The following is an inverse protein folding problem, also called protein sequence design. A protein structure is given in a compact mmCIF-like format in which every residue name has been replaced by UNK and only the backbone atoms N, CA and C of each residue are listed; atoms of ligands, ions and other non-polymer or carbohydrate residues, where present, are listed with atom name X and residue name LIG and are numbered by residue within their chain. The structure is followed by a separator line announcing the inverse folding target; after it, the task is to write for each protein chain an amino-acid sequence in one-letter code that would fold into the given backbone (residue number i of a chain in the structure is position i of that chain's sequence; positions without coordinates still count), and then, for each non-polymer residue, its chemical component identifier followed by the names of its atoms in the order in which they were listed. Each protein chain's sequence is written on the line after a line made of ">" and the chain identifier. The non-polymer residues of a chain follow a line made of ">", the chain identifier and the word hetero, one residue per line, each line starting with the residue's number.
data_IF_121613434004
#
_entry.id   IF_121613434004
#
_cell.length_a   1.000
_cell.length_b   1.000
_cell.length_c   1.000
_cell.angle_alpha   90.00
_cell.angle_beta   90.00
_cell.angle_gamma   90.00
#
_symmetry.space_group_name_H-M   'P 1'
#
loop_
_entity.id
_entity.type
_entity.pdbx_description
1 polymer ?
#
# COMPACT_ATOMS: atom_id res chain seq x y z
N UNK A 1 -25.92 -5.35 10.53
CA UNK A 1 -24.81 -6.65 10.67
C UNK A 1 -25.20 -7.63 9.84
N UNK A 2 -24.98 -8.20 8.90
CA UNK A 2 -25.10 -9.73 8.40
C UNK A 2 -24.37 -10.92 8.99
N UNK A 3 -24.65 -11.81 9.13
CA UNK A 3 -24.54 -13.32 10.20
C UNK A 3 -23.62 -13.25 8.42
N UNK A 4 -22.36 -13.95 8.72
CA UNK A 4 -21.19 -14.33 7.81
C UNK A 4 -20.93 -15.72 8.38
N UNK A 5 -21.02 -17.17 7.41
CA UNK A 5 -20.71 -17.96 7.28
C UNK A 5 -19.21 -18.42 7.25
N UNK A 6 -18.34 -19.23 7.50
CA UNK A 6 -17.33 -19.68 7.35
C UNK A 6 -17.10 -21.27 7.07
N UNK A 7 -16.91 -21.66 5.97
CA UNK A 7 -16.57 -23.31 6.11
C UNK A 7 -14.97 -23.57 5.84
N UNK A 8 -14.53 -24.20 6.37
CA UNK A 8 -13.31 -24.90 6.41
C UNK A 8 -13.25 -26.32 5.53
N UNK A 9 -12.25 -27.05 4.45
CA UNK A 9 -12.11 -28.17 4.19
C UNK A 9 -10.48 -28.37 4.41
N UNK A 10 -10.35 -29.71 4.50
CA UNK A 10 -9.04 -30.09 4.26
C UNK A 10 -8.77 -31.11 3.53
N UNK A 11 -7.77 -30.21 2.03
CA UNK A 11 -7.52 -31.27 1.24
C UNK A 11 -6.19 -32.07 1.41
N UNK A 12 -6.06 -33.31 0.80
CA UNK A 12 -5.30 -34.18 1.09
C UNK A 12 -4.93 -34.71 -0.46
N UNK A 13 -4.03 -34.71 -1.05
CA UNK A 13 -3.97 -35.09 -2.60
C UNK A 13 -2.65 -35.72 -2.73
N UNK A 14 -2.43 -36.64 -3.59
CA UNK A 14 -0.85 -36.33 -4.15
C UNK A 14 -0.37 -35.71 -5.94
N UNK A 15 0.01 -34.52 -5.47
CA UNK A 15 0.43 -33.97 -6.58
C UNK A 15 1.64 -34.92 -7.76
N UNK A 16 1.70 -35.22 -8.61
CA UNK A 16 2.14 -35.82 -9.73
C UNK A 16 2.78 -35.02 -10.77
N UNK A 17 4.35 -34.83 -10.98
CA UNK A 17 5.36 -34.12 -11.81
C UNK A 17 5.86 -35.10 -12.58
N UNK A 18 6.61 -34.55 -13.41
CA UNK A 18 7.02 -34.54 -14.27
C UNK A 18 8.37 -33.82 -14.45
N UNK A 19 9.52 -34.43 -14.62
CA UNK A 19 10.82 -33.61 -14.59
C UNK A 19 11.14 -32.97 -15.92
N UNK A 20 11.30 -31.64 -15.95
CA UNK A 20 11.61 -31.45 -17.25
C UNK A 20 13.22 -31.18 -17.96
N UNK A 21 13.81 -31.87 -17.04
CA UNK A 21 15.95 -32.24 -17.71
C UNK A 21 15.70 -33.61 -17.69
N UNK A 22 15.36 -33.98 -16.17
CA UNK A 22 15.54 -35.91 -16.36
C UNK A 22 14.53 -36.69 -17.00
N UNK A 23 13.16 -36.16 -17.01
CA UNK A 23 12.24 -37.05 -17.39
C UNK A 23 11.66 -38.30 -16.31
N UNK A 24 12.35 -37.99 -14.83
CA UNK A 24 12.17 -38.31 -13.52
C UNK A 24 10.55 -37.80 -13.63
N UNK A 25 9.40 -38.93 -13.60
CA UNK A 25 8.40 -39.00 -12.69
C UNK A 25 8.06 -39.20 -11.17
N UNK A 26 8.01 -38.36 -10.41
CA UNK A 26 7.50 -37.81 -9.06
C UNK A 26 6.42 -37.76 -8.68
N UNK A 27 5.94 -37.93 -7.31
CA UNK A 27 4.68 -37.47 -6.58
C UNK A 27 5.01 -36.86 -5.31
N UNK A 28 4.17 -35.81 -4.93
CA UNK A 28 4.34 -35.65 -3.05
C UNK A 28 3.08 -35.11 -3.12
N UNK A 29 2.90 -35.44 -1.91
CA UNK A 29 1.95 -35.37 -0.67
C UNK A 29 1.35 -33.75 -0.71
N UNK A 30 0.34 -33.24 -1.35
CA UNK A 30 -0.46 -32.00 -1.01
C UNK A 30 -1.35 -32.40 -0.24
N UNK A 31 -0.78 -31.13 1.09
CA UNK A 31 -2.21 -31.26 2.17
C UNK A 31 -2.48 -29.69 2.69
N UNK A 32 -3.60 -28.92 2.36
CA UNK A 32 -3.70 -27.73 2.86
C UNK A 32 -5.20 -27.49 3.66
N UNK A 33 -5.30 -26.84 4.45
CA UNK A 33 -6.43 -25.85 5.26
C UNK A 33 -7.58 -25.02 4.15
N UNK A 34 -7.98 -25.16 3.46
CA UNK A 34 -8.82 -24.04 2.32
C UNK A 34 -9.98 -23.83 2.95
N UNK A 35 -10.20 -22.21 3.49
CA UNK A 35 -11.39 -21.47 3.73
C UNK A 35 -12.39 -20.71 2.72
N UNK A 36 -13.57 -21.23 3.07
CA UNK A 36 -14.38 -20.13 2.24
C UNK A 36 -15.68 -19.46 2.80
N UNK A 37 -16.34 -18.32 2.99
CA UNK A 37 -16.96 -17.36 3.58
C UNK A 37 -18.02 -17.07 2.35
N UNK A 38 -19.07 -16.84 3.32
CA UNK A 38 -20.53 -16.30 2.54
C UNK A 38 -21.73 -16.04 3.45
N UNK A 39 -22.64 -15.18 2.58
CA UNK A 39 -23.62 -14.61 3.63
C UNK A 39 -24.69 -15.82 4.23
N UNK A 40 -24.52 -17.23 3.12
CA UNK A 40 -24.91 -18.53 4.04
C UNK A 40 -24.47 -19.36 4.25
N UNK A 41 -24.42 -20.71 5.34
CA UNK A 41 -23.57 -21.99 4.74
C UNK A 41 -23.57 -22.22 3.55
N UNK A 42 -24.59 -22.77 2.38
CA UNK A 42 -24.65 -22.97 1.14
C UNK A 42 -23.33 -22.27 0.26
N UNK A 43 -23.62 -20.54 0.36
CA UNK A 43 -22.45 -19.94 -0.40
C UNK A 43 -21.02 -19.89 0.03
N UNK A 44 -20.53 -20.08 1.62
CA UNK A 44 -19.72 -20.51 2.49
C UNK A 44 -18.97 -21.93 1.60
N UNK A 45 -19.70 -22.77 1.38
CA UNK A 45 -19.54 -24.45 0.88
C UNK A 45 -19.20 -24.29 -0.29
N UNK A 46 -19.86 -23.48 -1.01
CA UNK A 46 -19.67 -23.47 -2.48
C UNK A 46 -18.34 -22.65 -2.55
N UNK A 47 -17.96 -21.69 -2.16
CA UNK A 47 -16.84 -20.85 -1.83
C UNK A 47 -15.58 -21.75 -1.48
N UNK A 48 -16.13 -22.20 -0.42
CA UNK A 48 -14.69 -23.10 -0.08
C UNK A 48 -14.14 -24.37 -1.18
N UNK A 49 -15.20 -24.69 -1.85
CA UNK A 49 -15.26 -25.61 -2.70
C UNK A 49 -14.14 -25.52 -4.13
N UNK A 50 -14.24 -24.16 -4.56
CA UNK A 50 -14.17 -23.04 -5.67
C UNK A 50 -12.67 -22.81 -5.10
N UNK A 51 -12.45 -22.42 -3.84
CA UNK A 51 -10.92 -22.26 -3.18
C UNK A 51 -10.22 -23.55 -3.19
N UNK A 52 -10.81 -24.39 -2.90
CA UNK A 52 -10.22 -26.14 -2.59
C UNK A 52 -9.65 -26.21 -4.44
N UNK A 53 -10.68 -26.29 -5.30
CA UNK A 53 -9.97 -26.11 -7.33
C UNK A 53 -9.06 -25.59 -7.41
N UNK A 54 -9.20 -24.34 -7.03
CA UNK A 54 -7.96 -23.21 -7.02
C UNK A 54 -6.91 -23.69 -6.64
N UNK A 55 -6.79 -24.15 -5.87
CA UNK A 55 -5.96 -24.55 -4.29
C UNK A 55 -4.78 -25.80 -5.07
N UNK A 56 -5.44 -26.57 -5.53
CA UNK A 56 -5.42 -27.65 -6.38
C UNK A 56 -4.58 -27.53 -7.40
N UNK A 57 -4.93 -26.63 -8.20
CA UNK A 57 -4.56 -26.71 -9.36
C UNK A 57 -3.95 -25.51 -9.79
N UNK A 58 -3.36 -24.56 -8.91
CA UNK A 58 -2.42 -23.68 -8.64
C UNK A 58 -1.76 -23.22 -7.64
N UNK A 59 -1.40 -23.99 -6.77
CA UNK A 59 -0.70 -23.67 -5.49
C UNK A 59 0.25 -25.04 -5.68
N UNK A 60 1.55 -25.08 -5.57
CA UNK A 60 2.67 -26.17 -5.33
C UNK A 60 3.75 -25.53 -4.31
N UNK A 61 4.28 -26.95 -3.56
CA UNK A 61 5.16 -27.45 -2.71
C UNK A 61 6.58 -27.20 -3.41
N UNK A 62 7.12 -26.84 -3.15
CA UNK A 62 8.57 -26.73 -3.85
C UNK A 62 9.20 -27.80 -3.50
N UNK A 63 9.36 -28.56 -4.19
CA UNK A 63 9.76 -30.60 -4.12
C UNK A 63 10.94 -30.91 -5.04
N UNK A 64 12.34 -30.28 -5.11
CA UNK A 64 13.29 -30.83 -5.42
C UNK A 64 13.07 -32.23 -6.37
N UNK A 65 13.25 -32.40 -7.76
CA UNK A 65 13.03 -33.45 -8.25
C UNK A 65 14.34 -34.97 -7.43
N UNK A 66 13.96 -35.78 -7.06
CA UNK A 66 14.70 -36.84 -6.44
C UNK A 66 15.70 -37.42 -7.36
N UNK A 67 15.70 -37.13 -8.78
CA UNK A 67 16.95 -38.01 -9.32
C UNK A 67 17.74 -36.65 -9.93
N UNK A 68 17.59 -35.24 -10.25
CA UNK A 68 18.79 -34.69 -10.27
C UNK A 68 18.54 -33.31 -9.61
N UNK A 69 17.53 -33.28 -8.56
CA UNK A 69 17.65 -32.12 -7.62
C UNK A 69 16.86 -30.93 -8.45
N UNK A 70 16.63 -30.98 -9.55
CA UNK A 70 15.76 -29.88 -10.43
C UNK A 70 14.45 -29.57 -9.67
N UNK A 71 14.23 -28.36 -9.20
CA UNK A 71 13.33 -27.39 -8.53
C UNK A 71 12.29 -26.76 -9.81
N UNK A 72 11.35 -27.39 -10.13
CA UNK A 72 10.57 -27.22 -11.48
C UNK A 72 9.90 -25.65 -12.18
N UNK A 73 10.04 -25.27 -13.00
CA UNK A 73 9.57 -24.30 -13.20
C UNK A 73 8.04 -23.56 -12.63
N UNK A 74 7.06 -23.95 -12.03
CA UNK A 74 6.08 -23.63 -11.64
C UNK A 74 6.38 -23.51 -10.14
N UNK A 75 7.15 -24.05 -9.95
CA UNK A 75 7.50 -23.79 -8.43
C UNK A 75 8.09 -22.61 -8.15
N UNK A 76 9.08 -22.70 -9.04
CA UNK A 76 10.46 -21.54 -9.00
C UNK A 76 9.39 -19.76 -9.78
N UNK A 77 8.64 -20.01 -10.38
CA UNK A 77 7.93 -19.09 -10.45
C UNK A 77 6.82 -18.56 -9.65
N UNK A 78 6.27 -19.75 -9.29
CA UNK A 78 5.06 -19.17 -8.36
C UNK A 78 5.46 -18.34 -6.88
N UNK A 79 6.91 -18.81 -6.07
CA UNK A 79 7.70 -18.33 -5.13
C UNK A 79 8.21 -16.68 -5.56
N UNK A 80 9.08 -17.12 -6.59
CA UNK A 80 9.08 -15.41 -7.13
C UNK A 80 7.66 -14.71 -7.49
N UNK A 81 6.94 -15.19 -8.10
CA UNK A 81 5.92 -14.84 -8.45
C UNK A 81 5.28 -13.49 -7.51
N UNK A 82 4.88 -14.67 -5.78
CA UNK A 82 4.90 -14.18 -4.98
C UNK A 82 5.20 -12.94 -4.41
N UNK A 83 6.30 -13.49 -4.04
CA UNK A 83 7.63 -12.46 -3.76
C UNK A 83 7.09 -10.90 -4.47
N UNK A 84 7.66 -11.18 -5.94
CA UNK A 84 7.10 -9.73 -6.30
C UNK A 84 5.97 -9.31 -6.23
N UNK A 85 5.09 -9.74 -5.75
CA UNK A 85 3.57 -9.05 -5.79
C UNK A 85 3.45 -8.74 -3.90
N UNK A 86 3.77 -9.72 -3.11
CA UNK A 86 3.95 -9.09 -2.03
C UNK A 86 4.16 -7.76 -1.72
N UNK A 87 5.81 -7.40 -2.10
CA UNK A 87 6.52 -6.01 -2.34
C UNK A 87 6.14 -5.05 -3.42
N UNK A 88 5.05 -5.42 -4.31
CA UNK A 88 4.21 -4.43 -4.80
C UNK A 88 2.88 -4.15 -4.07
N UNK A 89 2.43 -4.76 -3.68
CA UNK A 89 1.28 -4.26 -2.73
C UNK A 89 1.64 -3.77 -1.39
N UNK A 90 2.71 -3.71 -0.86
CA UNK A 90 3.51 -3.24 0.24
C UNK A 90 3.57 -1.77 -0.32
N UNK A 91 4.09 -1.63 -1.29
CA UNK A 91 4.50 -0.61 -2.17
C UNK A 91 3.84 0.67 -2.13
N UNK A 92 2.36 0.84 -3.21
CA UNK A 92 1.40 1.59 -3.16
C UNK A 92 1.24 1.97 -1.39
N UNK A 93 0.85 1.56 -0.51
CA UNK A 93 0.25 2.10 0.47
C UNK A 93 1.46 2.88 0.96
N UNK A 94 2.55 2.92 1.30
CA UNK A 94 3.73 2.93 1.52
C UNK A 94 4.33 4.52 0.82
N UNK A 95 4.00 4.44 -0.72
CA UNK A 95 4.14 5.66 -1.59
C UNK A 95 3.10 6.54 -1.15
N UNK A 96 1.47 5.95 -0.98
CA UNK A 96 0.43 6.72 -0.62
C UNK A 96 1.01 7.47 0.61
N UNK A 97 0.80 6.83 1.69
CA UNK A 97 1.60 7.28 2.67
C UNK A 97 1.90 8.47 2.94
N UNK A 98 4.02 8.54 2.46
CA UNK A 98 4.34 9.47 2.08
C UNK A 98 3.96 10.36 1.14
N UNK A 99 3.55 10.32 0.20
CA UNK A 99 2.17 11.43 -0.45
C UNK A 99 1.26 12.17 0.29
N UNK A 100 0.56 11.15 0.82
CA UNK A 100 -0.20 12.52 1.68
C UNK A 100 0.49 12.91 2.83
N UNK A 101 1.20 12.27 3.70
CA UNK A 101 2.19 13.08 4.57
C UNK A 101 2.98 14.54 3.93
N UNK A 102 3.36 14.33 2.72
CA UNK A 102 4.25 15.37 1.89
C UNK A 102 2.86 16.81 1.28
N UNK A 103 1.85 16.32 0.75
CA UNK A 103 0.32 16.60 0.54
C UNK A 103 0.11 17.66 1.57
N UNK A 104 0.18 16.96 3.03
CA UNK A 104 -0.56 17.40 3.71
C UNK A 104 -0.11 18.84 4.74
N UNK A 105 1.83 18.67 4.33
CA UNK A 105 2.75 19.84 4.33
C UNK A 105 3.49 19.03 6.18
N UNK A 106 2.98 17.78 6.55
CA UNK A 106 3.51 16.98 7.87
C UNK A 106 5.08 16.81 7.28
N UNK A 107 5.43 16.50 6.14
CA UNK A 107 6.95 16.33 5.79
C UNK A 107 6.63 17.82 4.57
N UNK A 108 8.23 18.39 4.68
CA UNK A 108 8.44 19.10 3.70
C UNK A 108 8.80 18.41 2.28
N UNK A 109 8.60 19.04 0.76
CA UNK A 109 8.33 18.31 -0.12
C UNK A 109 9.32 17.59 -0.35
N UNK A 110 10.80 18.57 -0.42
CA UNK A 110 11.98 17.42 -0.60
C UNK A 110 12.22 16.07 0.88
N UNK A 111 12.29 16.23 1.89
CA UNK A 111 12.45 15.46 2.57
C UNK A 111 11.51 14.04 2.30
N UNK A 112 10.17 14.05 1.99
CA UNK A 112 9.12 13.38 1.30
C UNK A 112 9.43 12.53 0.16
N UNK A 113 10.28 13.90 -0.62
CA UNK A 113 10.84 13.05 -2.04
C UNK A 113 12.31 11.93 -1.63
N UNK A 114 13.31 12.37 -0.52
CA UNK A 114 14.18 11.31 -0.48
C UNK A 114 13.51 10.37 0.12
N UNK A 115 12.63 10.67 0.94
CA UNK A 115 12.41 9.25 2.32
C UNK A 115 11.34 7.89 0.88
N UNK A 116 10.74 8.61 -0.31
CA UNK A 116 9.90 7.58 -1.32
C UNK A 116 11.08 7.34 -2.13
N UNK A 117 12.35 7.94 -2.07
CA UNK A 117 13.11 7.77 -3.06
C UNK A 117 14.38 6.67 -2.77
N UNK A 118 14.09 6.27 -1.08
CA UNK A 118 15.17 5.35 -0.17
C UNK A 118 14.19 4.27 -0.28
N UNK A 119 12.94 4.20 0.23
CA UNK A 119 11.83 3.13 0.31
C UNK A 119 12.08 2.55 -1.27
N UNK A 120 11.54 3.18 -2.28
CA UNK A 120 11.70 2.63 -3.78
C UNK A 120 13.13 2.56 -4.35
N UNK A 121 14.33 2.40 -3.33
CA UNK A 121 15.34 1.90 -3.69
C UNK A 121 15.15 0.62 -3.02
N UNK A 122 15.09 0.41 -1.92
CA UNK A 122 14.75 -1.19 -1.20
C UNK A 122 14.19 -1.57 -1.79
N UNK A 123 12.70 -1.50 -2.62
CA UNK A 123 11.86 -2.21 -3.26
C UNK A 123 13.01 -2.91 -4.75
N UNK A 124 13.23 -1.62 -5.55
CA UNK A 124 14.29 -2.29 -6.44
C UNK A 124 15.46 -3.54 -6.25
N UNK A 125 16.32 -3.17 -4.88
CA UNK A 125 16.96 -4.06 -4.53
C UNK A 125 16.35 -5.52 -4.01
N UNK A 126 15.16 -5.51 -2.85
CA UNK A 126 14.17 -6.87 -3.12
C UNK A 126 14.00 -7.39 -4.00
N UNK A 127 13.34 -6.31 -5.23
CA UNK A 127 13.29 -7.09 -6.26
C UNK A 127 14.45 -8.02 -7.23
N UNK A 128 15.53 -7.62 -7.31
CA UNK A 128 16.80 -7.89 -7.42
C UNK A 128 16.85 -8.87 -6.51
N UNK A 129 17.01 -8.70 -5.57
CA UNK A 129 17.25 -9.86 -4.55
C UNK A 129 16.38 -11.20 -5.07
N UNK A 130 14.96 -10.84 -5.17
CA UNK A 130 14.24 -12.05 -5.23
C UNK A 130 14.62 -12.53 -6.91
N UNK A 131 14.86 -11.92 -8.25
CA UNK A 131 15.04 -12.41 -9.37
C UNK A 131 16.31 -13.04 -9.11
N UNK A 132 17.37 -12.66 -8.39
CA UNK A 132 18.62 -13.08 -8.60
C UNK A 132 18.80 -14.83 -7.82
N UNK A 133 17.38 -14.76 -7.06
CA UNK A 133 17.58 -16.02 -6.20
C UNK A 133 17.52 -17.02 -7.02
N UNK A 134 18.51 -18.21 -7.35
CA UNK A 134 18.29 -19.62 -8.22
C UNK A 134 18.28 -20.82 -7.08
N UNK A 135 17.22 -21.33 -6.69
CA UNK A 135 16.92 -22.67 -5.93
C UNK A 135 17.49 -23.84 -6.70
N UNK A 136 17.56 -24.02 -8.15
CA UNK A 136 18.60 -24.38 -8.85
C UNK A 136 20.19 -24.47 -9.20
N UNK A 137 20.99 -23.30 -7.82
CA UNK A 137 22.36 -23.19 -8.02
C UNK A 137 23.04 -24.54 -7.55
N UNK A 138 22.26 -25.24 -6.38
CA UNK A 138 22.92 -26.46 -5.76
C UNK A 138 22.01 -27.58 -5.96
N UNK A 139 22.65 -28.26 -6.80
CA UNK A 139 21.50 -29.24 -7.17
C UNK A 139 21.84 -30.27 -6.14
N UNK A 140 22.69 -30.78 -5.54
CA UNK A 140 23.49 -31.88 -4.65
C UNK A 140 23.13 -31.22 -3.41
N UNK A 141 22.72 -30.21 -3.13
CA UNK A 141 22.11 -30.04 -1.93
C UNK A 141 20.43 -29.94 -1.58
N UNK A 142 19.99 -30.26 -2.88
CA UNK A 142 18.46 -30.46 -3.68
C UNK A 142 18.38 -32.03 -3.58
N UNK A 143 18.87 -32.84 -4.39
CA UNK A 143 18.93 -34.31 -4.33
C UNK A 143 19.05 -34.57 -2.44
N UNK A 144 19.72 -34.24 -2.06
CA UNK A 144 20.40 -34.86 -0.72
C UNK A 144 18.60 -34.40 -0.08
N UNK A 145 18.01 -33.02 0.08
CA UNK A 145 16.74 -33.07 0.32
C UNK A 145 15.56 -33.44 -0.06
N UNK A 146 15.57 -33.82 -1.28
CA UNK A 146 14.88 -34.99 -1.68
C UNK A 146 14.97 -36.73 -1.27
N UNK A 147 15.75 -36.76 -1.20
CA UNK A 147 16.59 -38.46 -0.24
C UNK A 147 15.67 -38.37 0.86
N UNK A 148 15.79 -37.08 1.78
CA UNK A 148 14.64 -36.68 3.12
C UNK A 148 13.74 -37.07 2.67
N UNK A 149 12.95 -36.36 2.10
CA UNK A 149 11.14 -36.17 1.60
C UNK A 149 10.95 -37.72 1.64
N UNK A 150 11.88 -38.51 0.12
CA UNK A 150 11.25 -40.04 0.44
C UNK A 150 11.76 -40.73 1.25
N UNK A 151 12.26 -40.88 2.24
CA UNK A 151 12.43 -41.13 3.28
C UNK A 151 11.34 -41.09 4.40
N UNK A 152 10.87 -39.79 4.15
CA UNK A 152 9.88 -39.38 5.41
C UNK A 152 8.00 -40.04 4.50
N UNK A 153 8.29 -40.39 3.01
CA UNK A 153 7.23 -41.18 2.14
C UNK A 153 6.78 -39.60 2.09
N UNK A 154 6.84 -38.58 2.04
CA UNK A 154 6.12 -37.39 1.88
C UNK A 154 6.45 -37.47 0.06
N UNK A 155 7.43 -37.58 -0.34
CA UNK A 155 7.65 -37.94 -1.77
C UNK A 155 7.74 -38.99 -2.06
N UNK A 156 7.39 -39.19 -3.36
CA UNK A 156 7.52 -41.14 -4.26
C UNK A 156 8.08 -40.53 -5.69
N UNK A 157 8.99 -41.92 -5.77
CA UNK A 157 9.64 -41.80 -7.03
C UNK A 157 8.68 -42.83 -7.87
N UNK A 158 7.59 -42.36 -8.95
CA UNK A 158 6.70 -43.46 -9.62
C UNK A 158 7.64 -43.87 -10.82
N UNK A 159 8.51 -42.99 -11.26
CA UNK A 159 9.39 -43.41 -12.41
C UNK A 159 10.96 -42.77 -12.83
N UNK A 160 11.92 -43.52 -12.51
CA UNK A 160 13.77 -43.11 -12.70
C UNK A 160 13.77 -42.00 -13.76
N UNK A 161 14.20 -41.11 -13.53
CA UNK A 161 14.82 -40.62 -14.41
C UNK A 161 16.14 -40.60 -15.22
N UNK A 162 16.44 -39.99 -16.44
CA UNK A 162 17.86 -40.19 -16.94
C UNK A 162 18.88 -39.09 -16.46
N UNK A 163 19.58 -39.44 -15.55
CA UNK A 163 20.39 -38.25 -14.69
C UNK A 163 21.52 -37.89 -15.77
N UNK A 164 22.13 -38.03 -16.74
CA UNK A 164 22.89 -38.12 -17.90
C UNK A 164 22.68 -36.58 -18.34
N UNK A 165 21.16 -36.93 -18.85
CA UNK A 165 20.68 -35.83 -19.90
C UNK A 165 20.27 -34.23 -19.14
N UNK A 166 21.17 -34.47 -18.23
CA UNK A 166 20.78 -32.86 -17.32
C UNK A 166 21.50 -31.88 -17.84
N UNK A 167 20.47 -30.52 -18.21
CA UNK A 167 20.88 -29.29 -18.94
C UNK A 167 21.57 -28.36 -17.47
N UNK A 168 22.61 -27.64 -17.67
CA UNK A 168 22.62 -26.61 -16.93
C UNK A 168 21.96 -25.61 -16.37
N UNK A 169 20.94 -25.65 -15.04
CA UNK A 169 20.28 -24.10 -15.16
C UNK A 169 20.40 -22.46 -15.32
N UNK A 170 19.21 -22.88 -16.03
CA UNK A 170 18.96 -21.53 -17.14
C UNK A 170 19.31 -20.48 -15.98
N UNK A 171 20.31 -19.15 -16.56
CA UNK A 171 20.19 -18.40 -16.00
C UNK A 171 19.09 -17.33 -15.22
N UNK A 172 19.45 -17.35 -13.68
CA UNK A 172 18.26 -16.77 -12.93
C UNK A 172 17.64 -15.31 -13.66
N UNK A 173 18.26 -14.72 -14.36
CA UNK A 173 17.93 -13.30 -14.97
C UNK A 173 18.04 -13.43 -16.51
N UNK A 174 17.06 -12.93 -17.17
CA UNK A 174 17.63 -12.39 -18.53
C UNK A 174 17.28 -10.68 -18.90
N UNK A 175 17.40 -10.62 -19.99
CA UNK A 175 16.65 -9.07 -20.68
C UNK A 175 15.47 -8.00 -19.82
N UNK A 176 14.22 -9.05 -20.02
CA UNK A 176 13.28 -8.64 -19.72
C UNK A 176 12.97 -7.95 -17.82
N UNK A 177 14.42 -9.14 -17.47
CA UNK A 177 14.43 -9.07 -15.62
C UNK A 177 14.55 -7.47 -15.82
N UNK A 178 15.64 -7.41 -16.40
CA UNK A 178 17.01 -6.30 -16.06
C UNK A 178 15.66 -4.96 -16.59
N UNK A 179 14.89 -4.46 -17.67
CA UNK A 179 14.14 -4.41 -17.91
C UNK A 179 13.11 -3.73 -16.93
N UNK A 180 12.46 -4.67 -16.16
CA UNK A 180 11.76 -4.98 -14.57
C UNK A 180 12.85 -3.89 -13.71
N UNK A 181 13.68 -4.07 -13.49
CA UNK A 181 14.79 -3.41 -12.58
C UNK A 181 14.97 -2.02 -12.71
N UNK A 182 15.18 -2.19 -14.22
CA UNK A 182 14.91 -0.95 -14.83
C UNK A 182 14.26 0.49 -14.56
N UNK A 183 13.03 -0.50 -14.59
CA UNK A 183 12.04 1.05 -13.89
C UNK A 183 11.78 0.79 -12.85
N UNK A 184 11.95 0.10 -11.94
CA UNK A 184 12.02 0.29 -10.57
C UNK A 184 13.26 1.71 -10.18
N UNK A 185 14.51 1.52 -10.71
CA UNK A 185 15.34 2.59 -10.48
C UNK A 185 15.01 3.68 -11.45
N UNK A 186 14.55 3.68 -12.55
CA UNK A 186 13.17 5.25 -12.90
C UNK A 186 12.78 5.43 -11.52
N UNK A 187 11.61 4.96 -11.29
CA UNK A 187 10.86 5.21 -10.06
C UNK A 187 11.89 6.26 -9.05
N UNK A 188 13.13 5.89 -8.60
CA UNK A 188 13.86 6.70 -7.84
C UNK A 188 14.29 8.17 -8.64
N UNK A 189 14.59 8.16 -9.94
CA UNK A 189 14.57 8.90 -10.21
C UNK A 189 13.48 9.84 -10.43
N UNK A 190 12.52 9.51 -10.84
CA UNK A 190 11.56 10.03 -10.72
C UNK A 190 10.82 11.08 -9.67
N UNK A 191 10.99 10.00 -8.66
CA UNK A 191 10.96 10.41 -6.94
C UNK A 191 11.28 11.62 -6.64
N UNK A 192 13.10 11.75 -6.76
CA UNK A 192 13.96 12.91 -6.93
C UNK A 192 13.89 13.92 -7.81
N UNK A 193 13.12 13.89 -8.76
CA UNK A 193 12.89 15.10 -9.76
C UNK A 193 12.84 16.45 -9.21
N UNK A 194 11.83 16.70 -8.34
CA UNK A 194 11.52 17.89 -7.86
C UNK A 194 12.61 18.31 -7.21
N UNK A 195 13.90 17.65 -6.69
CA UNK A 195 15.11 18.35 -5.35
C UNK A 195 16.03 18.46 -7.16
N UNK A 196 16.06 17.41 -8.25
CA UNK A 196 16.62 17.77 -9.11
C UNK A 196 16.27 19.09 -10.17
N UNK A 197 14.95 19.39 -10.25
CA UNK A 197 14.59 20.50 -10.40
C UNK A 197 14.78 21.59 -9.65
N UNK A 198 14.62 21.49 -8.61
CA UNK A 198 15.23 22.68 -7.79
C UNK A 198 16.67 23.15 -7.71
N UNK A 199 17.18 22.29 -7.80
CA UNK A 199 18.83 22.43 -7.96
C UNK A 199 19.20 22.92 -9.17
N UNK A 200 18.71 21.92 -10.53
CA UNK A 200 19.00 22.95 -11.69
C UNK A 200 18.63 24.03 -11.67
N UNK A 201 17.68 24.98 -11.04
CA UNK A 201 17.02 25.98 -11.36
C UNK A 201 17.37 27.06 -10.17
N UNK A 202 18.38 26.77 -9.35
CA UNK A 202 18.17 27.48 -8.34
C UNK A 202 17.57 27.99 -7.26
N UNK A 203 16.40 27.06 -7.19
CA UNK A 203 15.35 27.67 -6.19
C UNK A 203 15.48 27.70 -5.13
N UNK A 204 14.96 28.73 -4.27
CA UNK A 204 15.47 28.88 -2.68
C UNK A 204 14.37 27.97 -2.32
N UNK A 205 14.96 27.66 -0.94
CA UNK A 205 13.99 26.19 -0.27
C UNK A 205 13.77 27.16 0.90
N UNK A 206 12.02 27.63 1.39
CA UNK A 206 11.75 28.08 2.89
C UNK A 206 11.00 27.35 3.50
N UNK A 207 11.70 27.02 4.46
CA UNK A 207 11.69 25.85 5.78
C UNK A 207 10.31 26.19 6.23
N UNK A 208 10.11 27.46 6.54
CA UNK A 208 8.94 28.29 7.62
C UNK A 208 7.82 28.30 6.51
N UNK A 209 7.45 28.14 5.46
CA UNK A 209 6.41 28.35 4.44
C UNK A 209 5.81 26.98 3.89
N UNK A 210 4.81 27.28 3.25
CA UNK A 210 4.15 26.30 2.89
C UNK A 210 3.64 26.41 1.53
N UNK A 211 3.72 26.36 0.60
CA UNK A 211 4.55 25.51 0.19
C UNK A 211 6.31 26.14 -0.14
N UNK A 212 7.18 25.40 0.18
CA UNK A 212 8.58 25.38 0.31
C UNK A 212 9.24 26.09 -1.02
N UNK A 213 8.60 26.20 -2.18
CA UNK A 213 9.18 27.14 -2.93
C UNK A 213 7.92 28.18 -3.46
N UNK A 214 8.47 29.39 -2.98
CA UNK A 214 7.49 30.73 -3.23
C UNK A 214 7.88 31.43 -4.02
N UNK A 215 6.68 31.76 -5.12
CA UNK A 215 7.08 32.69 -6.12
C UNK A 215 6.52 34.11 -5.58
N UNK A 216 6.84 35.02 -6.44
CA UNK A 216 5.62 36.41 -6.49
C UNK A 216 4.02 35.61 -6.70
N UNK A 217 3.20 36.56 -5.94
CA UNK A 217 1.72 35.86 -6.23
C UNK A 217 1.42 34.98 -5.89
N UNK A 218 1.96 34.18 -5.14
CA UNK A 218 1.71 32.71 -3.99
C UNK A 218 1.19 33.34 -3.10
N UNK A 219 0.06 32.60 -2.58
CA UNK A 219 -0.15 32.37 -0.79
C UNK A 219 0.75 31.59 -0.44
N UNK A 220 1.18 32.16 1.15
CA UNK A 220 2.37 30.79 1.93
C UNK A 220 1.40 30.45 2.82
N UNK A 221 1.26 29.30 3.36
CA UNK A 221 0.96 29.23 4.85
C UNK A 221 1.97 29.20 5.88
N UNK A 222 1.95 29.94 7.03
CA UNK A 222 3.06 29.82 7.75
C UNK A 222 2.59 29.71 9.57
N UNK A 223 3.54 28.77 10.26
CA UNK A 223 3.18 27.85 11.25
C UNK A 223 3.33 28.49 12.39
N UNK A 224 2.87 29.07 13.56
CA UNK A 224 3.10 29.61 14.70
C UNK A 224 3.67 28.41 15.74
N UNK A 225 4.27 28.60 16.31
CA UNK A 225 5.18 27.47 17.32
C UNK A 225 4.01 27.91 18.56
N UNK A 226 3.48 28.81 18.73
CA UNK A 226 2.35 28.99 19.77
C UNK A 226 1.51 27.88 20.11
N UNK A 227 0.52 27.43 20.85
CA UNK A 227 -0.50 26.82 20.77
C UNK A 227 -1.71 26.85 21.75
N UNK A 228 -2.63 27.08 21.55
CA UNK A 228 -4.00 27.66 22.51
C UNK A 228 -4.79 26.11 22.50
N UNK A 229 -5.36 25.92 24.16
CA UNK A 229 -6.18 25.24 24.47
C UNK A 229 -7.26 25.72 24.40
N UNK A 230 -8.09 25.06 23.01
CA UNK A 230 -9.31 25.30 22.86
C UNK A 230 -10.21 24.14 22.66
N UNK A 231 -11.57 24.21 22.32
CA UNK A 231 -12.60 23.31 22.41
C UNK A 231 -13.05 22.83 20.95
N UNK A 232 -13.25 21.50 20.62
CA UNK A 232 -13.08 20.90 19.59
C UNK A 232 -12.48 21.72 17.94
N UNK A 233 -11.01 22.04 18.68
CA UNK A 233 -9.97 22.93 17.34
C UNK A 233 -11.02 24.12 16.95
N UNK A 234 -12.08 24.88 17.84
CA UNK A 234 -12.41 25.83 16.84
C UNK A 234 -11.24 26.71 17.71
N UNK A 235 -11.72 27.75 16.40
CA UNK A 235 -10.51 28.99 16.66
C UNK A 235 -10.23 29.90 15.29
N UNK A 236 -10.69 31.04 15.29
CA UNK A 236 -10.82 32.38 14.95
C UNK A 236 -9.67 32.95 14.66
N UNK A 237 -8.61 33.39 13.70
CA UNK A 237 -7.97 34.62 13.58
C UNK A 237 -7.80 35.37 13.00
N UNK A 238 -7.44 36.93 12.97
CA UNK A 238 -7.40 38.22 11.98
C UNK A 238 -5.76 38.66 11.93
N UNK A 239 -5.16 38.48 11.18
CA UNK A 239 -3.78 38.27 10.83
C UNK A 239 -3.74 39.48 10.03
N UNK A 240 -2.76 39.94 10.55
CA UNK A 240 -1.88 41.44 9.70
C UNK A 240 -0.72 40.90 9.44
N UNK A 241 0.14 41.21 8.18
CA UNK A 241 1.41 41.19 7.36
C UNK A 241 2.26 41.93 7.21
N UNK A 242 3.21 42.40 7.50
CA UNK A 242 3.93 43.85 6.78
C UNK A 242 5.24 43.10 6.76
N UNK A 243 6.20 43.88 5.85
CA UNK A 243 7.31 43.67 5.33
C UNK A 243 8.73 44.74 6.00
N UNK A 244 9.21 44.12 7.24
CA UNK A 244 9.99 44.84 7.75
C UNK A 244 11.44 45.63 7.04
N UNK A 245 11.67 45.03 5.71
CA UNK A 245 12.86 45.63 5.01
C UNK A 245 12.08 46.21 3.83
N UNK A 246 10.99 46.74 3.65
CA UNK A 246 10.85 47.74 2.55
C UNK A 246 11.16 48.57 1.70
N UNK A 247 12.11 48.86 2.36
CA UNK A 247 13.11 50.31 1.74
C UNK A 247 14.26 49.24 1.27
N UNK A 248 14.84 48.55 1.62
CA UNK A 248 15.77 47.56 0.98
C UNK A 248 15.09 46.91 -0.81
N UNK A 249 13.86 47.06 -0.61
CA UNK A 249 13.36 46.02 -1.95
C UNK A 249 12.72 47.28 -2.66
N UNK A 250 13.03 48.69 -2.43
CA UNK A 250 12.85 49.70 -3.37
C UNK A 250 11.15 50.17 -3.06
N UNK A 251 10.53 49.86 -1.83
CA UNK A 251 9.51 50.68 -1.36
C UNK A 251 8.21 49.94 -0.93
N UNK A 252 7.37 49.82 -0.01
CA UNK A 252 5.89 49.57 0.55
C UNK A 252 6.18 48.12 -0.77
N UNK A 253 5.70 47.26 0.50
CA UNK A 253 4.95 45.81 -0.37
C UNK A 253 4.18 45.58 0.35
N UNK A 254 2.61 45.41 -0.30
CA UNK A 254 1.42 44.84 0.47
C UNK A 254 1.10 43.75 0.75
N UNK A 255 1.46 43.42 1.91
CA UNK A 255 0.91 42.04 2.32
C UNK A 255 -0.43 41.70 2.64
N UNK A 256 -0.89 40.73 1.91
CA UNK A 256 -2.71 40.52 2.43
C UNK A 256 -2.39 38.94 3.13
N UNK A 257 -2.74 39.11 4.40
CA UNK A 257 -3.20 37.72 5.43
C UNK A 257 -4.20 37.50 6.01
N UNK A 258 -4.71 36.13 6.32
CA UNK A 258 -5.68 35.98 6.77
C UNK A 258 -5.32 34.72 7.47
N UNK A 259 -6.55 34.22 8.17
CA UNK A 259 -6.68 32.48 9.01
C UNK A 259 -7.70 31.90 8.77
N UNK A 260 -7.68 31.03 9.97
CA UNK A 260 -8.78 30.35 10.17
C UNK A 260 -9.53 31.47 10.91
N UNK A 261 -11.35 30.62 10.17
CA UNK A 261 -12.69 31.88 10.14
C UNK A 261 -13.10 30.89 10.94
N UNK A 262 -13.28 29.78 11.57
CA UNK A 262 -14.04 29.45 12.33
C UNK A 262 -15.05 29.45 13.22
N UNK A 263 -17.13 29.33 13.14
CA UNK A 263 -17.20 30.24 13.72
C UNK A 263 -18.49 29.28 14.76
N UNK A 264 -18.37 29.82 15.94
CA UNK A 264 -19.11 28.65 16.68
C UNK A 264 -20.06 29.15 17.27
N UNK A 265 -21.10 28.69 17.78
CA UNK A 265 -22.45 29.18 18.72
C UNK A 265 -22.21 29.80 20.13
N UNK A 266 -23.05 30.49 20.79
CA UNK A 266 -23.22 30.33 22.06
C UNK A 266 -23.04 28.97 23.29
N UNK A 267 -23.48 27.99 22.62
CA UNK A 267 -23.54 26.73 23.46
C UNK A 267 -22.73 26.05 22.10
N UNK A 268 -21.61 25.04 22.83
CA UNK A 268 -20.77 24.13 22.22
C UNK A 268 -21.00 23.02 23.22
N UNK A 269 -21.46 21.52 22.49
CA UNK A 269 -21.29 20.23 22.80
C UNK A 269 -20.28 19.40 22.54
N UNK A 270 -19.35 19.14 23.30
CA UNK A 270 -17.43 18.63 23.30
C UNK A 270 -17.67 17.59 24.45
N UNK A 271 -17.10 16.40 23.54
CA UNK A 271 -17.34 15.16 24.56
C UNK A 271 -15.65 15.43 25.35
N UNK A 272 -15.48 15.17 27.00
CA UNK A 272 -14.47 14.99 27.78
C UNK A 272 -12.93 15.35 26.43
N UNK A 273 -13.21 14.25 25.55
CA UNK A 273 -12.00 13.88 24.55
C UNK A 273 -11.51 15.65 23.95
N UNK A 274 -12.39 16.25 23.58
CA UNK A 274 -12.48 17.61 22.95
C UNK A 274 -12.57 19.00 23.35
N UNK A 275 -12.51 18.76 24.96
CA UNK A 275 -12.67 19.73 25.70
C UNK A 275 -11.30 20.79 25.60
N UNK A 276 -10.01 19.52 25.76
CA UNK A 276 -9.04 20.34 25.64
C UNK A 276 -8.34 19.80 24.25
N UNK A 277 -8.12 20.71 23.26
CA UNK A 277 -7.30 20.14 21.91
C UNK A 277 -6.27 21.60 21.49
N UNK A 278 -5.33 21.21 20.87
CA UNK A 278 -4.17 22.17 20.67
C UNK A 278 -4.01 22.25 19.44
N UNK A 279 -4.78 23.00 18.64
CA UNK A 279 -4.42 22.94 17.53
C UNK A 279 -3.46 23.54 16.83
N UNK A 280 -2.63 23.71 15.72
CA UNK A 280 -1.61 24.30 15.66
C UNK A 280 -2.40 25.60 14.62
N UNK A 281 -1.33 26.84 15.22
CA UNK A 281 -1.92 28.16 14.99
C UNK A 281 -0.98 28.69 13.62
N UNK A 282 -1.58 29.06 12.25
CA UNK A 282 -1.30 29.66 11.22
C UNK A 282 -1.78 30.38 10.88
N UNK A 283 -1.21 31.29 9.58
CA UNK A 283 -1.31 32.25 8.74
C UNK A 283 -1.44 32.13 7.00
N UNK A 284 -2.42 32.71 6.63
CA UNK A 284 -1.44 32.77 5.11
C UNK A 284 -1.41 34.03 4.69
N UNK A 285 -0.22 33.86 3.82
CA UNK A 285 0.10 35.38 3.60
C UNK A 285 0.50 34.97 2.25
N UNK A 286 -0.71 36.36 1.37
CA UNK A 286 -0.57 36.48 0.29
C UNK A 286 1.24 37.42 -0.46
N UNK A 287 1.98 36.79 -1.17
CA UNK A 287 2.79 37.67 -1.69
C UNK A 287 2.35 38.44 -2.90
N UNK A 288 2.55 39.71 -2.74
CA UNK A 288 2.31 40.35 -4.26
C UNK A 288 2.39 40.13 -5.70
N UNK A 289 2.13 39.96 -6.73
CA UNK A 289 2.81 39.36 -8.00
C UNK A 289 3.85 40.51 -9.17
N UNK A 290 4.42 41.01 -7.95
CA UNK A 290 5.51 41.96 -8.90
C UNK A 290 7.16 41.47 -8.81
N UNK A 291 7.23 41.67 -9.92
CA UNK A 291 8.43 40.83 -10.82
C UNK A 291 9.45 41.32 -9.98
N UNK A 292 9.55 42.48 -9.37
CA UNK A 292 11.05 43.40 -8.78
C UNK A 292 11.22 42.35 -7.43
N UNK A 293 10.38 41.48 -7.28
CA UNK A 293 10.65 40.83 -5.91
C UNK A 293 11.17 39.86 -6.18
N UNK A 294 11.48 39.09 -7.26
CA UNK A 294 11.92 37.93 -8.02
C UNK A 294 13.74 38.14 -7.06
N UNK A 295 13.97 36.63 -6.49
CA UNK A 295 15.26 36.50 -5.86
C UNK A 295 15.65 37.32 -4.67
N UNK A 296 14.51 37.90 -4.30
CA UNK A 296 14.61 38.81 -3.02
C UNK A 296 14.30 38.08 -1.82
N UNK A 297 15.27 38.08 -0.59
CA UNK A 297 14.08 38.26 0.81
C UNK A 297 13.23 38.91 1.48
N UNK A 298 12.37 38.52 1.63
CA UNK A 298 11.13 39.51 2.32
C UNK A 298 11.47 38.91 3.96
N UNK A 299 11.69 39.68 5.15
CA UNK A 299 11.51 39.84 6.23
C UNK A 299 10.06 40.06 6.76
N UNK A 300 9.16 39.56 6.99
CA UNK A 300 7.66 39.00 7.14
C UNK A 300 7.83 39.12 9.05
N UNK A 301 6.86 40.12 9.36
CA UNK A 301 6.08 39.69 10.78
C UNK A 301 5.09 39.60 10.39
N UNK A 302 4.37 38.69 10.83
CA UNK A 302 2.88 38.45 11.02
C UNK A 302 2.59 38.70 12.20
N UNK A 303 1.11 39.12 12.88
CA UNK A 303 0.79 39.79 14.06
C UNK A 303 -0.69 38.77 13.91
N UNK A 304 -1.16 38.27 14.57
CA UNK A 304 -2.49 37.56 14.59
C UNK A 304 -2.92 37.60 15.64
N UNK A 305 -4.10 38.05 15.84
CA UNK A 305 -5.47 38.21 17.32
C UNK A 305 -6.21 37.08 16.80
N UNK A 306 -6.04 35.99 18.22
CA UNK A 306 -6.69 34.67 17.94
C UNK A 306 -7.71 34.72 18.92
N UNK A 307 -8.85 34.61 18.45
CA UNK A 307 -9.86 34.26 19.30
C UNK A 307 -10.46 32.92 19.29
N UNK A 308 -11.04 31.81 20.44
CA UNK A 308 -11.03 30.61 21.05
C UNK A 308 -11.71 30.88 21.86
N UNK A 309 -13.10 29.35 22.41
CA UNK A 309 -13.38 28.75 23.13
C UNK A 309 -12.59 27.98 24.33
N UNK A 310 -12.49 28.37 25.14
CA UNK A 310 -11.67 27.70 25.93
C UNK A 310 -12.59 27.05 27.67
N UNK A 311 -12.35 25.92 28.34
CA UNK A 311 -13.08 25.37 29.37
C UNK A 311 -12.96 26.17 30.43
N UNK A 312 -13.62 26.64 31.16
CA UNK A 312 -13.77 27.09 32.88
C UNK A 312 -13.68 26.15 34.24
N UNK A 313 -12.98 26.24 35.37
CA UNK A 313 -13.29 25.58 35.95
C UNK A 313 -14.91 24.93 36.37
N UNK A 314 -15.54 25.54 35.91
CA UNK A 314 -17.23 25.13 35.88
C UNK A 314 -17.73 24.59 35.05
N UNK A 315 -16.86 24.27 33.82
CA UNK A 315 -17.41 23.14 32.50
C UNK A 315 -18.17 23.80 31.80
N UNK A 316 -18.13 24.93 31.47
CA UNK A 316 -18.52 26.43 30.53
C UNK A 316 -17.67 27.04 29.89
N UNK A 317 -18.15 27.27 28.39
CA UNK A 317 -16.90 27.46 27.77
C UNK A 317 -16.86 29.03 27.74
N UNK A 318 -15.75 29.91 27.83
CA UNK A 318 -15.58 31.03 27.85
C UNK A 318 -15.01 30.91 26.67
N UNK A 319 -15.49 32.74 25.88
CA UNK A 319 -14.78 33.12 24.42
C UNK A 319 -13.30 34.12 25.21
N UNK A 320 -12.01 32.87 25.19
CA UNK A 320 -10.96 33.80 24.84
C UNK A 320 -10.02 34.34 23.80
N UNK A 321 -9.22 35.71 24.15
CA UNK A 321 -8.17 35.94 22.96
C UNK A 321 -6.81 36.15 23.52
N UNK A 322 -5.76 36.22 22.60
CA UNK A 322 -4.49 35.90 22.72
C UNK A 322 -3.88 36.60 21.15
N UNK A 323 -3.40 37.52 21.49
CA UNK A 323 -2.30 37.91 20.32
C UNK A 323 -0.97 37.15 19.97
N UNK A 324 -0.32 36.52 19.20
CA UNK A 324 0.63 36.49 18.37
C UNK A 324 1.18 36.78 17.59
N UNK A 325 2.41 36.43 17.63
CA UNK A 325 3.56 37.31 16.13
C UNK A 325 4.46 36.17 15.71
N UNK A 326 4.82 36.04 14.62
CA UNK A 326 5.75 35.34 14.13
C UNK A 326 6.51 36.43 12.86
N UNK A 327 8.07 36.10 13.01
CA UNK A 327 9.29 36.71 12.38
C UNK A 327 9.32 35.70 11.75
N UNK A 328 9.60 35.65 9.93
CA UNK A 328 10.20 35.20 9.22
C UNK A 328 10.76 34.88 7.97
N UNK A 329 11.85 34.56 7.43
CA UNK A 329 12.68 34.59 6.28
C UNK A 329 11.80 34.55 4.97
N UNK A 330 11.55 34.93 3.69
CA UNK A 330 11.14 34.12 2.75
C UNK A 330 11.87 34.65 1.31
N UNK A 331 13.07 34.06 0.93
CA UNK A 331 12.85 34.34 -0.79
C UNK A 331 12.49 33.86 -1.41
N UNK A 332 12.01 34.66 -2.58
CA UNK A 332 11.67 34.33 -3.82
C UNK A 332 11.86 33.64 -5.31
N UNK A 333 11.51 32.55 -5.60
CA UNK A 333 11.95 32.62 -7.17
C UNK A 333 11.58 32.82 -8.25
N UNK A 334 11.76 32.98 -8.84
CA UNK A 334 11.08 33.32 -10.09
C UNK A 334 9.37 33.33 -10.29
N UNK A 335 8.62 34.00 -11.19
CA UNK A 335 7.55 34.38 -11.06
C UNK A 335 6.52 32.61 -12.03
N UNK A 336 6.11 31.81 -10.89
CA UNK A 336 5.31 30.87 -11.59
C UNK A 336 6.50 29.63 -11.01
N UNK A 337 7.64 29.56 -10.18
CA UNK A 337 8.46 28.90 -10.30
C UNK A 337 8.11 27.68 -9.40
N UNK A 338 7.15 28.35 -8.26
CA UNK A 338 6.35 27.52 -6.74
C UNK A 338 5.20 26.45 -7.46
N UNK A 339 4.51 27.44 -8.40
CA UNK A 339 3.60 26.06 -9.24
C UNK A 339 4.19 25.10 -10.26
N UNK A 340 5.33 24.84 -10.97
CA UNK A 340 5.70 24.07 -11.60
C UNK A 340 6.35 23.12 -10.56
N UNK A 341 7.02 23.65 -9.58
CA UNK A 341 7.46 22.81 -8.60
C UNK A 341 6.44 21.89 -8.25
N UNK A 342 5.36 22.65 -7.51
CA UNK A 342 4.30 22.04 -6.94
C UNK A 342 3.57 20.92 -7.83
N UNK A 343 3.45 20.84 -9.47
CA UNK A 343 3.19 20.30 -10.62
C UNK A 343 4.10 19.36 -10.50
N UNK A 344 5.72 18.94 -10.44
CA UNK A 344 6.50 18.33 -10.81
C UNK A 344 6.68 17.51 -9.20
N UNK A 345 6.28 18.23 -8.22
CA UNK A 345 6.15 17.18 -6.80
C UNK A 345 5.28 16.59 -7.02
N UNK A 346 4.15 16.85 -6.66
CA UNK A 346 2.74 15.76 -6.90
C UNK A 346 2.67 14.67 -8.31
N UNK A 347 3.17 15.09 -9.47
CA UNK A 347 3.24 14.20 -10.36
C UNK A 347 4.39 13.38 -10.42
N UNK A 348 5.38 13.75 -10.13
CA UNK A 348 6.65 12.95 -9.41
C UNK A 348 6.43 11.49 -8.93
N UNK A 349 5.32 12.17 -7.75
CA UNK A 349 5.22 10.91 -6.53
C UNK A 349 4.37 10.19 -6.90
N UNK A 350 3.54 10.73 -7.80
CA UNK A 350 2.25 9.65 -8.36
C UNK A 350 2.83 8.68 -9.25
N UNK A 351 4.06 9.00 -10.55
CA UNK A 351 4.94 8.72 -11.59
C UNK A 351 5.57 7.20 -11.10
N UNK A 352 6.07 7.54 -9.72
CA UNK A 352 7.46 7.46 -9.69
C UNK A 352 6.77 5.96 -8.56
N UNK A 353 5.44 6.41 -7.93
CA UNK A 353 4.77 4.74 -6.95
C UNK A 353 3.88 3.75 -8.12
N UNK A 354 3.58 4.71 -9.30
CA UNK A 354 3.42 3.77 -10.34
C UNK A 354 3.99 2.93 -11.07
N UNK A 355 4.84 3.40 -11.43
CA UNK A 355 5.97 2.78 -11.80
C UNK A 355 6.96 1.88 -11.28
N UNK A 356 7.41 1.72 -9.97
CA UNK A 356 7.82 1.03 -9.22
C UNK A 356 6.82 -0.23 -8.85
N UNK A 357 5.25 0.29 -8.41
CA UNK A 357 4.19 -0.73 -8.59
C UNK A 357 4.39 -1.61 -9.66
N UNK A 358 4.54 -1.16 -11.24
CA UNK A 358 4.44 -1.61 -12.56
C UNK A 358 5.37 -2.44 -12.08
N UNK A 359 6.64 -2.37 -12.01
CA UNK A 359 8.03 -3.02 -11.85
C UNK A 359 7.75 -4.43 -10.91
N UNK A 360 6.84 -4.29 -10.10
CA UNK A 360 6.87 -5.58 -9.10
C UNK A 360 5.93 -6.07 -9.99
N UNK A 361 4.38 -6.11 -10.68
CA UNK A 361 3.78 -6.52 -11.37
C UNK A 361 4.40 -6.55 -12.59
N UNK A 362 5.30 -6.17 -13.29
CA UNK A 362 5.73 -6.46 -14.89
C UNK A 362 6.81 -8.08 -14.48
N UNK A 363 7.73 -7.81 -13.09
CA UNK A 363 8.87 -9.02 -13.01
C UNK A 363 7.68 -10.32 -12.46
N UNK A 364 6.30 -10.22 -11.92
CA UNK A 364 5.30 -11.22 -11.77
C UNK A 364 4.41 -11.59 -12.33
N UNK A 365 4.43 -11.03 -13.75
CA UNK A 365 4.55 -11.29 -15.03
C UNK A 365 5.00 -12.12 -15.41
N UNK A 366 6.53 -12.14 -15.74
CA UNK A 366 7.42 -12.79 -16.07
C UNK A 366 7.52 -13.91 -15.50
N UNK A 367 7.41 -14.17 -14.08
CA UNK A 367 7.67 -15.39 -13.25
C UNK A 367 6.67 -16.33 -13.40
N UNK A 368 5.29 -15.63 -13.58
CA UNK A 368 3.85 -16.50 -14.11
C UNK A 368 4.55 -17.28 -15.89
N UNK A 369 4.65 -16.78 -16.53
CA UNK A 369 5.62 -17.14 -18.03
C UNK A 369 5.86 -18.25 -17.55
N UNK A 370 7.08 -18.03 -16.96
CA UNK A 370 7.89 -19.37 -15.98
C UNK A 370 7.16 -20.31 -15.52
N UNK A 371 6.23 -20.02 -14.69
CA UNK A 371 4.92 -21.16 -14.28
C UNK A 371 4.72 -21.85 -15.00
N UNK A 372 4.39 -21.39 -16.88
CA UNK A 372 3.51 -21.65 -17.55
C UNK A 372 4.77 -22.74 -18.49
N UNK A 373 5.64 -22.31 -18.72
CA UNK A 373 6.27 -23.29 -19.07
C UNK A 373 6.86 -24.73 -18.21
N UNK A 374 6.01 -25.33 -17.60
CA UNK A 374 6.22 -26.55 -16.38
C UNK A 374 5.28 -27.23 -17.35
N UNK A 375 5.67 -28.71 -17.39
CA UNK A 375 4.58 -29.50 -17.28
C UNK A 375 4.00 -29.78 -16.22
N UNK A 376 2.39 -29.36 -16.76
CA UNK A 376 0.95 -29.44 -15.62
C UNK A 376 1.24 -30.80 -14.69
N UNK A 377 1.06 -30.28 -13.28
CA UNK A 377 1.16 -31.85 -12.32
C UNK A 377 -0.48 -32.71 -12.31
N UNK A 378 -0.50 -33.74 -12.93
CA UNK A 378 -1.46 -34.62 -12.58
C UNK A 378 -1.84 -34.69 -10.88
N UNK A 379 -3.16 -34.62 -11.03
CA UNK A 379 -3.31 -34.97 -9.43
C UNK A 379 -4.01 -35.79 -9.39
N UNK A 380 -3.55 -36.96 -8.65
CA UNK A 380 -3.81 -38.45 -8.14
C UNK A 380 -4.34 -38.56 -6.91
N UNK A 381 -5.77 -38.51 -6.60
CA UNK A 381 -6.48 -38.43 -4.79
C UNK A 381 -5.82 -39.70 -4.25
N UNK A 382 -5.86 -39.29 -2.86
CA UNK A 382 -5.19 -40.16 -2.16
C UNK A 382 -6.48 -41.07 -2.25
N UNK A 383 -6.47 -42.59 -2.13
CA UNK A 383 -7.37 -43.33 -1.51
C UNK A 383 -7.53 -43.14 0.06
N UNK A 384 -8.32 -42.72 0.51
CA UNK A 384 -8.99 -42.66 1.58
C UNK A 384 -9.25 -44.44 1.98
N UNK A 385 -7.52 -44.97 2.28
CA UNK A 385 -8.68 -46.26 3.24
C UNK A 385 -10.09 -45.79 3.53
N UNK A 386 -10.79 -46.28 2.91
CA UNK A 386 -12.09 -45.96 4.10
C UNK A 386 -12.13 -46.06 5.77
N UNK A 387 -11.99 -44.65 5.62
CA UNK A 387 -11.50 -44.45 7.08
C UNK A 387 -13.36 -44.92 7.62
N UNK A 388 -13.16 -46.46 8.21
CA UNK A 388 -14.56 -46.97 8.88
C UNK A 388 -14.75 -45.34 9.85
N UNK A 389 -15.46 -45.16 9.28
CA UNK A 389 -16.84 -43.90 9.82
C UNK A 389 -17.36 -44.89 11.19
N UNK A 390 -16.53 -44.61 12.24
CA UNK A 390 -17.35 -45.69 13.13
C UNK A 390 -18.45 -45.20 13.49
N UNK A 391 -19.48 -46.16 13.13
CA UNK A 391 -20.75 -45.82 12.77
C UNK A 391 -21.44 -44.26 13.08
N UNK A 392 -22.27 -44.18 12.63
CA UNK A 392 -22.62 -42.92 12.55
C UNK A 392 -24.42 -43.63 13.13
N UNK A 393 -24.60 -43.20 14.37
CA UNK A 393 -25.40 -44.22 15.23
C UNK A 393 -26.77 -43.91 14.05
N UNK A 394 -27.25 -44.45 13.51
CA UNK A 394 -28.53 -44.68 12.90
C UNK A 394 -29.56 -44.09 13.71
N UNK A 395 -29.47 -42.93 13.74
CA UNK A 395 -30.80 -42.43 14.33
C UNK A 395 -32.01 -42.29 12.95
N UNK A 396 -32.32 -43.79 13.60
CA UNK A 396 -33.67 -44.13 12.53
C UNK A 396 -35.03 -43.93 13.14
N UNK A 397 -35.22 -43.46 14.57
CA UNK A 397 -36.22 -43.19 15.36
C UNK A 397 -36.74 -41.37 15.38
N UNK A 398 -36.70 -40.93 14.89
CA UNK A 398 -37.91 -39.84 15.57
C UNK A 398 -38.61 -39.09 13.64
N UNK A 399 -39.39 -39.77 13.08
CA UNK A 399 -40.10 -39.28 12.17
C UNK A 399 -41.19 -39.80 12.48
N UNK A 400 -41.45 -39.00 13.24
CA UNK A 400 -43.17 -39.01 14.20
C UNK A 400 -43.69 -37.66 14.91
N UNK A 401 -43.37 -36.48 14.34
CA UNK A 401 -44.51 -35.36 14.88
C UNK A 401 -44.24 -33.95 13.96
N UNK A 402 -44.42 -33.87 13.10
CA UNK A 402 -44.66 -32.69 12.65
C UNK A 402 -46.25 -32.29 11.86
N UNK A 403 -47.08 -31.58 13.26
CA UNK A 403 -48.61 -31.36 12.75
C UNK A 403 -48.53 -30.43 11.68
N UNK A 404 -49.34 -31.36 10.92
CA UNK A 404 -50.24 -30.61 9.42
C UNK A 404 -50.63 -29.15 9.45
N UNK A 405 -49.26 -28.27 9.25
CA UNK A 405 -50.16 -26.50 9.30
C UNK A 405 -51.09 -26.43 8.13
N UNK A 406 -52.13 -25.99 8.39
CA UNK A 406 -53.55 -25.77 7.42
C UNK A 406 -53.03 -25.43 6.16
N UNK A 407 -53.37 -25.60 4.93
CA UNK A 407 -54.41 -24.92 4.02
C UNK A 407 -55.04 -23.80 4.57
N UNK A 408 -54.89 -22.67 4.65
CA UNK A 408 -56.11 -21.77 3.78
C UNK A 408 -55.44 -20.29 3.86
N UNK A 409 -56.07 -19.75 3.03
CA UNK A 409 -55.95 -18.07 2.39
C UNK A 409 -54.81 -17.80 1.55
N UNK A 410 -55.54 -17.95 0.25
CA UNK A 410 -56.09 -17.40 -0.76
C UNK A 410 -56.21 -15.60 -0.19
N UNK A 411 -55.80 -15.20 -1.14
CA UNK A 411 -56.63 -14.08 -1.90
C UNK A 411 -55.43 -12.95 -2.16
N UNK A 412 -55.28 -11.99 -3.81
CA UNK A 412 -55.12 -10.50 -3.89
C UNK A 412 -53.66 -10.15 -3.72
N UNK A 413 -53.24 -9.70 -5.06
CA UNK A 413 -53.35 -8.38 -5.67
C UNK A 413 -52.44 -8.62 -7.23
N UNK A 414 -52.90 -8.63 -7.99
CA UNK A 414 -52.84 -7.48 -9.28
C UNK A 414 -52.77 -6.50 -8.88
N UNK A 415 -51.90 -5.44 -9.28
CA UNK A 415 -51.90 -4.45 -9.08
C UNK A 415 -50.56 -3.90 -10.63
N UNK A 416 -51.30 -3.55 -12.09
CA UNK A 416 -50.77 -2.86 -12.67
C UNK A 416 -50.52 -1.55 -12.18
N UNK A 417 -49.74 -0.94 -12.99
CA UNK A 417 -49.55 0.94 -13.21
C UNK A 417 -48.10 1.58 -13.08
N UNK A 418 -47.92 2.31 -14.48
CA UNK A 418 -46.75 3.15 -14.62
C UNK A 418 -45.24 2.59 -14.52
#
# INVERSE_FOLDING_TARGET
>A
MGTTYTVTRTIKCWKRHECLDCGCEYRYQFERKIKGQGSSEAAALKAANKNVDKAVGTEVDVRPCPTCGRVQPDMVGQGKANGHSGIGLLTIPLAALVYTLGATYVLGGNLASIILAAILTGVALINLMIARGNPNRDRDANVAEAEKLLDAGTVETVAKGDDTKVEPAPAPMGLPHWLGIGFGLLAVLVALAPMIYQTINNLPFNVDTKPDVVSPGNEVKVYFPDSIDCVKSYWRGSAVAAVLNANELGGPVGLTASSNDSQWSNSIYAKNSEKHTHPSLWARVRIPSEARLTGKTLKVKVVMVVQYPSVNASDKFEPQQTTIAKDFAVTLAPIGAGQAYSRIWNGGVIVAGLLAAGSCFYLRSLNKQLQRTAIPPVIDPIEDEDEDQPGRPDNEDDEDDRPRRGKDDDRRRDRDED
#
